data_IF_525992433185
#
_entry.id   IF_525992433185
#
_cell.length_a   1.000
_cell.length_b   1.000
_cell.length_c   1.000
_cell.angle_alpha   90.00
_cell.angle_beta   90.00
_cell.angle_gamma   90.00
#
_symmetry.space_group_name_H-M   'P 1'
#
loop_
_entity.id
_entity.type
_entity.pdbx_description
1 polymer ?
#
# COMPACT_ATOMS: atom_id res chain seq x y z
N UNK A 1 24.07 28.73 -8.57
CA UNK A 1 24.63 27.51 -9.04
C UNK A 1 24.81 26.52 -7.70
N UNK A 2 23.53 25.41 -7.55
CA UNK A 2 24.08 24.96 -6.17
C UNK A 2 24.89 23.64 -6.45
N UNK A 3 25.85 22.71 -6.45
CA UNK A 3 26.30 21.79 -6.97
C UNK A 3 25.43 20.80 -6.03
N UNK A 4 25.02 20.23 -6.58
CA UNK A 4 24.06 18.55 -6.36
C UNK A 4 25.49 17.52 -6.01
N UNK A 5 25.40 17.66 -4.83
CA UNK A 5 26.41 16.32 -4.41
C UNK A 5 25.56 15.09 -4.67
N UNK A 6 26.42 14.90 -5.74
CA UNK A 6 25.64 12.97 -6.18
C UNK A 6 26.55 12.23 -4.82
N UNK A 7 25.13 11.38 -4.56
CA UNK A 7 25.49 10.64 -2.94
C UNK A 7 25.63 9.58 -3.57
N UNK A 8 26.98 9.10 -3.25
CA UNK A 8 27.45 7.39 -3.86
C UNK A 8 26.13 6.43 -2.82
N UNK A 9 25.06 5.85 -3.63
CA UNK A 9 24.53 4.65 -3.32
C UNK A 9 25.02 2.90 -2.99
N UNK A 10 26.19 3.35 -3.31
CA UNK A 10 27.18 1.96 -3.10
C UNK A 10 26.82 1.10 -1.59
N UNK A 11 26.60 2.05 -0.87
CA UNK A 11 26.70 1.83 0.55
C UNK A 11 25.55 1.59 1.12
N UNK A 12 24.29 0.77 0.88
CA UNK A 12 22.77 0.45 1.71
C UNK A 12 23.67 -0.03 3.11
N UNK A 13 23.26 0.42 4.06
CA UNK A 13 23.51 -0.10 5.56
C UNK A 13 22.64 -1.66 4.96
N UNK A 14 22.78 -2.64 5.57
CA UNK A 14 22.02 -4.06 5.37
C UNK A 14 20.79 -3.73 6.55
N UNK A 15 19.34 -4.71 5.65
CA UNK A 15 18.35 -4.28 5.99
C UNK A 15 18.84 -4.47 7.83
N UNK A 16 18.23 -3.80 9.06
CA UNK A 16 18.57 -3.80 10.21
C UNK A 16 17.50 -5.06 10.62
N UNK A 17 17.90 -6.35 10.80
CA UNK A 17 17.54 -7.32 11.90
C UNK A 17 16.63 -8.51 11.14
N UNK A 18 16.93 -8.84 9.51
CA UNK A 18 16.36 -10.17 9.03
C UNK A 18 16.90 -11.29 9.17
N UNK A 19 17.18 -12.29 10.33
CA UNK A 19 17.56 -13.20 10.36
C UNK A 19 17.18 -14.27 9.25
N UNK A 20 18.03 -15.31 8.40
CA UNK A 20 18.01 -15.90 7.22
C UNK A 20 16.26 -17.31 7.95
N UNK A 21 15.48 -16.54 7.65
CA UNK A 21 14.18 -18.13 7.28
C UNK A 21 13.16 -17.50 6.51
N UNK A 22 13.34 -17.96 5.54
CA UNK A 22 12.54 -17.60 3.76
C UNK A 22 12.79 -16.15 3.07
N UNK A 23 12.60 -16.24 2.07
CA UNK A 23 13.20 -15.22 1.15
C UNK A 23 12.16 -13.77 1.23
N UNK A 24 12.35 -12.80 1.29
CA UNK A 24 11.33 -11.85 1.79
C UNK A 24 10.11 -11.51 0.97
N UNK A 25 8.96 -11.63 1.38
CA UNK A 25 8.02 -11.43 0.54
C UNK A 25 7.67 -9.58 -0.03
N UNK A 26 7.91 -9.33 0.84
CA UNK A 26 7.93 -7.53 0.65
C UNK A 26 9.12 -7.11 0.99
N UNK A 27 9.82 -6.14 -0.62
CA UNK A 27 10.86 -5.82 -0.12
C UNK A 27 11.25 -3.96 -0.46
N UNK A 28 11.52 -3.29 0.52
CA UNK A 28 11.42 -1.96 0.04
C UNK A 28 13.04 -1.32 0.03
N UNK A 29 12.97 -0.63 -1.13
CA UNK A 29 14.75 0.02 -1.31
C UNK A 29 14.36 1.54 -1.81
N UNK A 30 15.44 2.30 -0.96
CA UNK A 30 15.65 3.99 -0.98
C UNK A 30 14.50 4.63 -1.09
N UNK A 31 12.98 4.37 -0.67
CA UNK A 31 11.59 5.02 -1.29
C UNK A 31 11.47 6.17 -0.88
N UNK A 32 11.31 7.11 -1.36
CA UNK A 32 10.89 8.65 -1.15
C UNK A 32 9.69 8.93 -1.48
N UNK A 33 8.99 10.15 -0.69
CA UNK A 33 7.74 10.43 -1.24
C UNK A 33 7.90 11.94 -0.69
N UNK A 34 7.95 12.83 -1.25
CA UNK A 34 7.89 14.34 -1.34
C UNK A 34 6.55 15.10 -2.09
N UNK A 35 5.77 16.05 -1.10
CA UNK A 35 4.94 16.37 -1.71
C UNK A 35 5.02 18.36 -2.19
N UNK A 36 4.49 18.79 -2.96
CA UNK A 36 5.06 20.07 -3.10
C UNK A 36 3.94 20.43 -2.23
N UNK A 37 4.04 21.83 -1.35
CA UNK A 37 3.61 22.54 -0.38
C UNK A 37 3.94 23.81 -0.83
N UNK A 38 2.38 24.74 -1.76
CA UNK A 38 2.91 26.00 -1.66
C UNK A 38 2.71 26.77 -0.53
N UNK A 39 3.86 28.11 -0.43
CA UNK A 39 3.37 29.08 0.83
C UNK A 39 3.40 30.42 0.20
N UNK A 40 2.13 31.09 0.57
CA UNK A 40 1.90 32.17 0.18
C UNK A 40 0.89 32.23 -1.05
N UNK A 41 1.30 33.56 -1.28
CA UNK A 41 -0.17 33.52 -2.48
C UNK A 41 0.49 33.27 -3.58
N UNK A 42 -0.55 32.79 -4.75
CA UNK A 42 -0.31 32.03 -5.81
C UNK A 42 0.28 32.94 -6.73
N UNK A 43 0.64 33.80 -6.54
CA UNK A 43 1.70 35.09 -7.73
C UNK A 43 2.86 34.66 -7.48
N UNK A 44 3.70 34.56 -6.25
CA UNK A 44 4.78 34.01 -5.59
C UNK A 44 5.77 33.10 -5.57
N UNK A 45 5.37 32.53 -6.33
CA UNK A 45 5.84 30.84 -5.48
C UNK A 45 7.06 30.53 -6.12
N UNK A 46 7.33 30.13 -4.43
CA UNK A 46 8.68 28.88 -4.04
C UNK A 46 7.89 28.29 -3.66
N UNK A 47 8.13 27.31 -4.22
CA UNK A 47 7.69 26.01 -3.28
C UNK A 47 8.13 25.08 -2.82
N UNK A 48 8.04 24.92 -1.78
CA UNK A 48 8.51 23.96 -1.07
C UNK A 48 8.40 22.71 -1.35
N UNK A 49 8.70 21.56 -0.25
CA UNK A 49 8.86 19.65 -0.38
C UNK A 49 8.96 19.48 0.70
N UNK A 50 7.49 19.05 1.03
CA UNK A 50 7.81 17.65 2.01
C UNK A 50 7.98 16.52 2.17
N UNK A 51 8.68 16.79 2.75
CA UNK A 51 10.03 15.40 2.78
C UNK A 51 8.79 14.33 4.01
N UNK A 52 7.83 13.43 3.42
CA UNK A 52 7.16 12.85 4.19
C UNK A 52 7.76 11.34 4.13
N UNK A 53 8.55 10.84 3.46
CA UNK A 53 9.53 9.59 3.32
C UNK A 53 10.54 10.06 2.73
N UNK A 54 11.84 9.87 2.91
CA UNK A 54 12.78 10.02 2.57
C UNK A 54 13.89 8.74 3.21
N UNK A 55 14.47 8.44 1.85
CA UNK A 55 15.58 6.95 2.31
C UNK A 55 15.13 5.59 2.77
N UNK A 56 13.79 5.19 3.12
CA UNK A 56 13.24 4.41 3.50
C UNK A 56 13.62 3.26 2.82
N UNK A 57 14.62 2.02 3.53
CA UNK A 57 14.45 0.49 3.23
C UNK A 57 14.12 -0.44 4.07
N UNK A 58 13.50 -1.60 3.89
CA UNK A 58 13.26 -2.95 5.18
C UNK A 58 12.68 -4.30 4.07
N UNK A 59 12.86 -4.88 4.95
CA UNK A 59 12.59 -6.59 4.01
C UNK A 59 11.26 -6.77 4.95
N UNK A 60 10.04 -7.78 4.62
CA UNK A 60 9.07 -8.38 5.33
C UNK A 60 9.82 -10.02 4.79
N UNK A 61 9.73 -10.83 5.92
CA UNK A 61 10.16 -11.91 5.72
C UNK A 61 8.63 -12.80 5.19
N UNK A 62 8.64 -13.95 4.34
CA UNK A 62 7.61 -14.57 4.34
C UNK A 62 7.27 -15.16 5.46
N UNK A 63 6.04 -15.04 5.93
CA UNK A 63 5.21 -15.91 7.01
C UNK A 63 5.63 -15.15 8.77
N UNK A 64 6.12 -13.84 8.27
CA UNK A 64 6.34 -12.97 9.58
C UNK A 64 5.50 -11.41 9.56
N UNK A 65 5.22 -11.30 11.01
CA UNK A 65 5.00 -9.68 10.90
C UNK A 65 5.98 -8.87 11.72
N UNK A 66 6.10 -7.88 10.79
CA UNK A 66 6.73 -6.60 10.74
C UNK A 66 6.22 -5.52 11.34
N UNK A 67 6.48 -5.07 12.30
CA UNK A 67 5.91 -3.44 13.17
C UNK A 67 6.57 -2.25 12.85
N UNK A 68 5.79 -1.15 11.87
CA UNK A 68 6.36 -0.33 11.28
C UNK A 68 5.95 1.09 12.58
N UNK A 69 6.97 1.62 13.73
CA UNK A 69 6.78 2.43 14.32
C UNK A 69 7.52 4.10 14.55
N UNK A 70 6.69 4.64 15.11
CA UNK A 70 7.20 5.74 15.28
C UNK A 70 6.31 7.19 15.43
N UNK A 71 6.94 8.66 15.52
CA UNK A 71 5.68 9.60 16.40
C UNK A 71 4.74 9.89 15.21
N UNK A 72 3.70 10.59 15.55
CA UNK A 72 2.67 10.97 14.77
C UNK A 72 3.21 11.93 13.31
N UNK A 73 2.82 11.60 12.33
CA UNK A 73 3.54 12.50 11.56
C UNK A 73 4.99 12.25 10.47
N UNK A 74 5.15 11.01 11.30
CA UNK A 74 6.81 11.09 10.88
C UNK A 74 6.70 9.79 9.77
N UNK A 75 5.68 9.56 8.50
CA UNK A 75 5.35 8.84 7.80
C UNK A 75 5.53 7.87 7.22
N UNK A 76 4.97 7.16 8.86
CA UNK A 76 4.31 5.39 8.21
C UNK A 76 2.96 5.52 7.28
N UNK A 77 2.09 6.19 7.40
CA UNK A 77 0.76 5.73 6.61
C UNK A 77 1.45 6.23 5.15
N UNK A 78 2.15 7.01 4.51
CA UNK A 78 2.21 7.20 3.58
C UNK A 78 3.35 6.17 2.89
N UNK A 79 4.57 5.37 3.95
CA UNK A 79 5.45 4.16 3.76
C UNK A 79 4.01 3.27 3.09
N UNK A 80 3.05 2.84 4.28
CA UNK A 80 2.11 1.90 4.39
C UNK A 80 1.42 1.92 3.19
N UNK A 81 1.10 3.09 2.47
CA UNK A 81 -0.14 3.12 1.35
C UNK A 81 1.39 3.18 -0.24
N UNK A 82 2.54 3.47 -0.10
CA UNK A 82 3.28 3.34 -0.98
C UNK A 82 3.55 1.55 -0.98
N UNK A 83 3.65 0.21 -0.20
CA UNK A 83 3.72 -0.68 0.07
C UNK A 83 1.92 -1.35 -0.52
N UNK A 84 1.32 -1.01 -0.11
CA UNK A 84 0.08 -1.23 -0.87
C UNK A 84 -0.24 -0.95 -2.06
N UNK A 85 0.66 0.14 -2.83
CA UNK A 85 0.75 0.58 -4.00
C UNK A 85 -0.76 1.04 -4.56
N UNK A 86 -1.01 2.01 -3.44
CA UNK A 86 -2.53 3.14 -2.85
C UNK A 86 -1.75 4.49 -3.77
N UNK A 87 -0.18 4.34 -3.59
CA UNK A 87 0.69 5.81 -3.47
C UNK A 87 1.73 5.62 -3.99
N UNK A 88 2.05 5.91 -5.14
CA UNK A 88 3.31 5.78 -6.01
C UNK A 88 4.94 6.65 -5.30
N UNK A 89 5.64 6.17 -5.31
CA UNK A 89 7.09 6.93 -4.67
C UNK A 89 7.01 8.23 -5.54
N UNK A 90 7.98 9.37 -5.34
CA UNK A 90 8.20 10.89 -6.06
C UNK A 90 9.18 9.93 -7.21
N UNK A 91 8.84 10.56 -8.35
CA UNK A 91 9.95 10.59 -9.19
C UNK A 91 11.10 11.83 -9.36
N UNK A 92 11.76 11.10 -10.01
CA UNK A 92 13.22 12.21 -10.43
C UNK A 92 13.37 11.69 -11.79
N UNK A 93 12.93 13.04 -12.50
CA UNK A 93 13.05 12.99 -14.51
C UNK A 93 11.59 12.04 -15.01
N UNK A 94 10.65 11.60 -14.12
CA UNK A 94 9.71 10.62 -14.67
C UNK A 94 9.89 8.89 -13.97
N UNK A 95 11.11 9.12 -13.62
CA UNK A 95 11.47 7.64 -13.04
C UNK A 95 11.12 7.50 -11.47
N UNK A 96 10.70 6.70 -10.78
CA UNK A 96 10.26 6.21 -9.16
C UNK A 96 11.76 6.39 -8.84
N UNK A 97 11.57 7.18 -7.49
CA UNK A 97 12.87 7.26 -6.51
C UNK A 97 12.63 5.95 -5.80
N UNK A 98 13.44 4.92 -5.23
CA UNK A 98 13.32 3.83 -4.96
C UNK A 98 12.72 2.83 -5.72
N UNK A 99 12.57 1.90 -5.35
CA UNK A 99 11.80 0.10 -5.58
C UNK A 99 11.00 -0.24 -4.23
N UNK A 100 9.79 -0.87 -4.41
CA UNK A 100 9.50 -1.65 -4.29
C UNK A 100 9.21 -3.08 -4.51
N UNK A 101 9.52 -4.12 -4.29
CA UNK A 101 9.40 -5.67 -4.86
C UNK A 101 8.22 -6.31 -3.67
N UNK A 102 7.58 -6.91 -4.30
CA UNK A 102 6.47 -8.03 -4.17
C UNK A 102 6.75 -9.36 -4.82
N UNK A 103 7.00 -10.32 -3.98
CA UNK A 103 7.21 -11.58 -4.45
C UNK A 103 8.52 -11.54 -5.77
N UNK A 104 9.39 -10.84 -5.71
CA UNK A 104 10.62 -10.77 -6.73
C UNK A 104 10.26 -9.56 -7.39
N UNK A 105 8.72 -9.03 -7.48
CA UNK A 105 8.55 -8.29 -8.84
C UNK A 105 8.77 -6.54 -8.50
N UNK A 106 9.34 -6.05 -8.90
CA UNK A 106 8.88 -4.74 -9.08
C UNK A 106 7.78 -4.07 -9.20
N UNK A 107 6.91 -3.78 -8.38
CA UNK A 107 5.75 -2.75 -8.36
C UNK A 107 5.42 -1.34 -8.34
N UNK A 108 7.11 -0.93 -8.66
CA UNK A 108 6.72 0.44 -8.92
C UNK A 108 6.53 0.90 -10.35
N UNK A 109 7.08 0.03 -11.29
CA UNK A 109 7.26 -0.30 -12.34
C UNK A 109 6.00 -1.01 -13.51
N UNK A 110 5.23 -1.88 -12.43
CA UNK A 110 4.07 -2.19 -12.81
C UNK A 110 3.19 -2.11 -13.84
N UNK A 111 2.74 -1.99 -15.05
CA UNK A 111 1.67 -1.99 -15.55
C UNK A 111 -0.07 -1.93 -14.51
N UNK A 112 -1.21 -1.24 -15.28
CA UNK A 112 -1.95 -1.30 -14.58
C UNK A 112 -2.76 -2.80 -14.33
N UNK A 113 -2.23 -3.36 -15.50
CA UNK A 113 -3.02 -4.91 -15.43
C UNK A 113 -2.14 -5.45 -14.56
N UNK A 114 -1.28 -5.67 -13.73
CA UNK A 114 -0.15 -6.14 -12.76
C UNK A 114 -0.14 -5.35 -11.96
N UNK A 115 -0.46 -4.16 -11.86
CA UNK A 115 -0.95 -3.18 -10.43
C UNK A 115 -2.28 -4.18 -9.70
N UNK A 116 -3.59 -4.41 -11.08
CA UNK A 116 -4.62 -5.16 -10.66
C UNK A 116 -4.15 -6.62 -10.04
N UNK A 117 -3.30 -7.28 -10.37
CA UNK A 117 -2.96 -8.75 -9.73
C UNK A 117 -2.14 -8.61 -8.43
N UNK A 118 -1.64 -7.83 -8.25
CA UNK A 118 -0.92 -7.41 -7.14
C UNK A 118 -1.78 -6.88 -5.90
N UNK A 119 -2.82 -6.32 -6.16
CA UNK A 119 -3.89 -5.95 -5.44
C UNK A 119 -5.03 -7.23 -5.38
N UNK A 120 -5.07 -7.98 -5.69
CA UNK A 120 -5.68 -9.22 -5.35
C UNK A 120 -5.16 -10.13 -4.21
N UNK A 121 -3.77 -10.23 -4.04
CA UNK A 121 -2.95 -10.77 -3.80
C UNK A 121 -2.20 -9.98 -2.10
N UNK A 122 -2.68 -8.53 -2.20
CA UNK A 122 -2.33 -8.13 -1.19
C UNK A 122 -3.43 -7.30 -0.20
N UNK A 123 -4.03 -7.67 0.94
CA UNK A 123 -5.07 -6.56 1.48
C UNK A 123 -4.65 -5.70 2.46
N UNK A 124 -5.19 -4.55 3.04
CA UNK A 124 -5.05 -3.97 3.88
C UNK A 124 -6.57 -3.63 4.93
N UNK A 125 -6.12 -3.55 6.04
CA UNK A 125 -7.12 -3.50 7.17
C UNK A 125 -6.64 -2.40 7.91
N UNK A 126 -7.67 -0.93 7.71
CA UNK A 126 -7.67 0.37 7.91
C UNK A 126 -8.15 0.31 9.39
N UNK A 127 -7.43 1.21 9.98
CA UNK A 127 -7.80 2.06 11.46
C UNK A 127 -8.72 1.81 12.04
N UNK A 128 -9.74 2.50 11.28
CA UNK A 128 -11.09 2.53 11.93
C UNK A 128 -12.01 1.55 10.02
N UNK A 129 -12.04 0.94 10.66
CA UNK A 129 -13.16 -0.72 9.61
C UNK A 129 -14.31 0.66 9.24
N UNK A 130 -15.21 0.64 10.10
CA UNK A 130 -16.35 1.63 10.61
C UNK A 130 -16.90 2.50 9.18
N UNK A 131 -15.60 3.49 9.31
CA UNK A 131 -15.91 4.70 8.25
C UNK A 131 -15.46 3.97 6.61
N UNK A 132 -14.93 2.60 6.72
CA UNK A 132 -14.52 2.63 5.50
C UNK A 132 -15.66 1.59 4.73
N UNK A 133 -16.78 1.15 5.32
CA UNK A 133 -17.87 0.76 4.96
C UNK A 133 -18.60 1.63 4.38
N UNK A 134 -19.54 1.60 3.33
CA UNK A 134 -20.84 2.45 3.37
C UNK A 134 -22.02 1.80 3.75
N UNK A 135 -22.86 2.84 4.82
CA UNK A 135 -23.74 2.90 5.60
C UNK A 135 -25.16 1.95 4.61
N UNK A 136 -25.09 2.23 3.69
CA UNK A 136 -26.20 2.44 2.74
C UNK A 136 -26.39 1.13 2.20
N UNK A 137 -25.54 0.35 1.48
CA UNK A 137 -25.26 -1.17 1.17
C UNK A 137 -25.59 -2.23 2.05
N UNK A 138 -25.33 -3.31 1.72
CA UNK A 138 -26.11 -4.81 2.41
C UNK A 138 -24.65 -4.98 2.43
N UNK A 139 -24.40 -5.83 3.23
CA UNK A 139 -23.14 -6.65 3.82
C UNK A 139 -22.93 -7.40 2.93
N UNK A 140 -23.84 -8.58 2.74
CA UNK A 140 -23.54 -9.15 1.14
C UNK A 140 -23.17 -8.32 -0.21
N UNK A 141 -23.45 -7.23 -0.21
CA UNK A 141 -23.05 -6.79 -1.66
C UNK A 141 -21.81 -6.33 -1.18
N UNK A 142 -21.28 -5.49 -0.21
CA UNK A 142 -19.92 -5.20 0.46
C UNK A 142 -19.03 -6.55 0.15
N UNK A 143 -19.55 -7.40 1.04
CA UNK A 143 -18.63 -9.20 0.42
C UNK A 143 -18.19 -9.75 -0.22
N UNK A 144 -19.37 -9.07 -1.62
CA UNK A 144 -19.28 -9.38 -2.54
C UNK A 144 -18.65 -8.38 -3.52
N UNK A 145 -18.04 -7.77 -3.46
CA UNK A 145 -17.68 -6.53 -4.18
C UNK A 145 -16.53 -7.23 -4.94
N UNK A 146 -15.54 -7.28 -4.09
CA UNK A 146 -14.34 -8.15 -4.25
C UNK A 146 -14.36 -9.16 -5.36
N UNK A 147 -15.37 -10.17 -5.21
CA UNK A 147 -15.69 -11.39 -5.68
C UNK A 147 -16.18 -10.69 -7.45
N UNK A 148 -17.24 -9.61 -7.47
CA UNK A 148 -17.23 -9.06 -8.65
C UNK A 148 -16.20 -8.75 -9.55
N UNK A 149 -14.95 -7.89 -8.81
CA UNK A 149 -13.92 -7.13 -9.46
C UNK A 149 -12.62 -8.16 -9.91
N UNK A 150 -12.57 -9.28 -9.31
CA UNK A 150 -11.74 -10.24 -9.25
C UNK A 150 -12.27 -11.58 -9.71
N UNK A 151 -13.53 -12.00 -10.10
CA UNK A 151 -14.06 -13.58 -9.94
C UNK A 151 -14.85 -12.98 -11.50
N UNK A 152 -15.36 -14.88 -12.24
CA UNK A 152 -16.49 -14.45 -12.98
C UNK A 152 -17.74 -14.72 -12.61
N UNK A 153 -17.57 -14.81 -11.20
CA UNK A 153 -18.94 -15.80 -10.63
C UNK A 153 -19.68 -14.79 -11.15
N UNK A 154 -21.24 -15.83 -10.91
CA UNK A 154 -22.64 -14.81 -11.42
C UNK A 154 -23.15 -14.48 -9.77
N UNK A 155 -24.54 -13.03 -10.13
CA UNK A 155 -24.67 -12.78 -8.84
C UNK A 155 -25.29 -13.79 -7.82
N UNK A 156 -25.35 -14.54 -8.41
CA UNK A 156 -26.17 -16.21 -7.21
C UNK A 156 -24.88 -16.87 -6.56
N UNK A 157 -23.77 -17.27 -7.63
CA UNK A 157 -22.99 -17.27 -6.67
C UNK A 157 -22.42 -16.57 -5.53
N UNK A 158 -21.76 -15.35 -6.01
CA UNK A 158 -21.54 -14.51 -4.98
C UNK A 158 -22.24 -14.31 -3.73
N UNK A 159 -23.50 -14.35 -4.02
CA UNK A 159 -24.23 -13.94 -2.71
C UNK A 159 -24.45 -15.50 -1.52
N UNK A 160 -24.05 -16.45 -2.44
CA UNK A 160 -23.95 -17.97 -1.93
C UNK A 160 -22.52 -17.70 -1.16
N UNK A 161 -21.59 -17.57 -2.04
CA UNK A 161 -20.12 -17.12 -1.26
C UNK A 161 -19.74 -16.07 0.05
N UNK A 162 -20.89 -14.84 -0.02
CA UNK A 162 -20.86 -14.67 0.83
C UNK A 162 -21.34 -14.84 2.15
N UNK A 163 -22.59 -15.70 1.60
CA UNK A 163 -23.03 -16.28 2.83
C UNK A 163 -22.47 -17.22 3.84
N UNK A 164 -21.34 -17.96 3.17
CA UNK A 164 -20.62 -18.98 3.49
C UNK A 164 -19.47 -18.20 4.52
N UNK A 165 -18.87 -17.13 4.12
CA UNK A 165 -17.79 -16.06 4.89
C UNK A 165 -17.86 -15.56 5.86
N UNK A 166 -19.68 -15.33 5.77
CA UNK A 166 -20.18 -14.55 7.07
C UNK A 166 -20.42 -15.81 8.18
N UNK A 167 -20.95 -17.23 7.53
CA UNK A 167 -20.93 -18.47 8.33
C UNK A 167 -19.91 -19.17 9.21
N UNK A 168 -18.42 -18.28 8.38
CA UNK A 168 -17.42 -18.63 8.83
C UNK A 168 -16.57 -17.95 10.10
N UNK A 169 -17.47 -16.53 9.98
CA UNK A 169 -17.05 -15.61 10.79
C UNK A 169 -17.88 -15.56 12.34
N UNK A 170 -18.90 -16.25 12.17
CA UNK A 170 -19.93 -16.67 13.03
C UNK A 170 -21.31 -15.82 13.09
N UNK A 171 -21.59 -15.19 11.95
CA UNK A 171 -22.69 -13.90 11.64
C UNK A 171 -23.85 -14.86 10.81
N UNK A 172 -24.56 -14.84 11.29
CA UNK A 172 -25.94 -15.45 10.43
C UNK A 172 -26.21 -14.68 9.33
N UNK A 173 -25.69 -15.49 7.90
CA UNK A 173 -26.41 -14.38 6.44
C UNK A 173 -27.69 -14.05 6.22
N UNK A 174 -28.50 -14.25 7.68
CA UNK A 174 -29.93 -13.60 7.20
C UNK A 174 -30.03 -12.42 8.28
N UNK A 175 -29.00 -12.35 9.01
CA UNK A 175 -29.08 -11.20 9.87
C UNK A 175 -28.44 -9.53 9.28
N UNK A 176 -28.02 -9.91 7.75
CA UNK A 176 -27.40 -9.03 7.26
C UNK A 176 -28.07 -8.51 6.06
N UNK A 177 -29.25 -8.55 6.65
CA UNK A 177 -30.49 -8.28 5.11
C UNK A 177 -31.56 -8.04 5.84
N UNK A 178 -32.11 -6.84 6.33
CA UNK A 178 -32.62 -6.26 6.82
C UNK A 178 -34.35 -6.06 5.55
#
# INVERSE_FOLDING_TARGET
>A
MTTEEKRDYSSVPEAIGCSNDGDPIIQVRNIRKWYQVNKGLPIIGSHDWLKAVDDVSFDVPSGKTIGLVGESGCGKTTTAKMVLGLEEPSTDGGVPVGSIYFEGQDVTTLTSAGKREMRRSVQAVFQDPWSSLNPRMRVNTIIGEPLEINTTMTKKERNTRAGDLLDEVGLNPYQGNP
#
